data_IF_271185545490
#
_entry.id   IF_271185545490
#
_cell.length_a   1.000
_cell.length_b   1.000
_cell.length_c   1.000
_cell.angle_alpha   90.00
_cell.angle_beta   90.00
_cell.angle_gamma   90.00
#
_symmetry.space_group_name_H-M   'P 1'
#
loop_
_entity.id
_entity.type
_entity.pdbx_description
1 polymer ?
#
# COMPACT_ATOMS: atom_id res chain seq x y z
N UNK A 1 -28.31 0.13 -23.53
CA UNK A 1 -28.01 -0.25 -22.59
C UNK A 1 -26.42 -0.29 -21.94
N UNK A 2 -26.18 0.48 -20.66
CA UNK A 2 -24.89 1.09 -20.41
C UNK A 2 -24.60 0.00 -19.17
N UNK A 3 -23.48 -0.83 -19.23
CA UNK A 3 -22.91 -1.68 -18.51
C UNK A 3 -21.70 -1.16 -17.29
N UNK A 4 -22.34 -0.65 -16.20
CA UNK A 4 -21.66 -0.49 -15.10
C UNK A 4 -19.94 -0.79 -14.67
N UNK A 5 -19.41 0.27 -15.31
CA UNK A 5 -18.02 0.90 -15.43
C UNK A 5 -17.85 1.85 -14.13
N UNK A 6 -18.32 1.19 -12.45
CA UNK A 6 -17.52 2.07 -12.06
C UNK A 6 -17.15 1.30 -10.19
N UNK A 7 -17.33 0.16 -10.19
CA UNK A 7 -17.22 -0.62 -9.19
C UNK A 7 -16.11 -1.00 -8.87
N UNK A 8 -14.88 -0.86 -9.91
CA UNK A 8 -13.50 -1.69 -9.28
C UNK A 8 -12.29 -0.80 -9.19
N UNK A 9 -12.92 0.62 -9.08
CA UNK A 9 -11.75 1.45 -8.71
C UNK A 9 -11.70 2.01 -6.96
N UNK A 10 -12.45 1.35 -6.69
CA UNK A 10 -12.18 1.18 -4.87
C UNK A 10 -11.69 0.25 -4.49
N UNK A 11 -11.59 -0.94 -4.74
CA UNK A 11 -10.80 -1.64 -4.14
C UNK A 11 -9.31 -1.79 -3.83
N UNK A 12 -9.03 -1.30 -5.73
CA UNK A 12 -7.97 -1.27 -6.00
C UNK A 12 -6.67 -0.23 -4.72
N UNK A 13 -7.58 0.65 -4.18
CA UNK A 13 -7.09 1.66 -3.75
C UNK A 13 -6.90 1.17 -2.04
N UNK A 14 -7.05 -0.06 -1.93
CA UNK A 14 -6.94 -0.67 -0.80
C UNK A 14 -5.75 -1.89 -0.43
N UNK A 15 -5.13 -2.27 -1.33
CA UNK A 15 -4.16 -3.20 -2.09
C UNK A 15 -2.89 -2.26 -2.44
N UNK A 16 -1.69 -2.05 -1.69
CA UNK A 16 -0.49 -1.73 -2.20
C UNK A 16 -0.08 -2.95 -2.88
N UNK A 17 0.53 -2.42 -4.24
CA UNK A 17 1.74 -3.57 -4.75
C UNK A 17 3.17 -3.29 -4.15
N UNK A 18 3.92 -3.97 -3.74
CA UNK A 18 5.22 -3.90 -3.44
C UNK A 18 6.33 -3.71 -5.04
N UNK A 19 5.51 -4.35 -6.32
CA UNK A 19 6.99 -3.92 -7.16
C UNK A 19 6.06 -3.02 -7.81
N UNK A 20 5.27 -2.17 -7.90
CA UNK A 20 4.82 -0.70 -8.14
C UNK A 20 5.62 0.29 -7.28
N UNK A 21 6.59 1.13 -7.83
CA UNK A 21 7.28 1.96 -7.23
C UNK A 21 6.71 3.18 -6.67
N UNK A 22 5.40 3.32 -7.84
CA UNK A 22 4.23 4.60 -6.68
C UNK A 22 3.96 4.41 -5.84
N UNK A 23 2.96 3.71 -5.60
CA UNK A 23 2.82 2.71 -4.60
C UNK A 23 3.70 3.04 -3.13
N UNK A 24 5.23 2.08 -3.47
CA UNK A 24 5.89 2.35 -2.35
C UNK A 24 6.57 3.70 -2.03
N UNK A 25 6.51 4.40 -3.27
CA UNK A 25 6.74 6.04 -2.54
C UNK A 25 5.91 6.70 -2.02
N UNK A 26 4.82 6.52 -2.31
CA UNK A 26 3.44 7.18 -1.56
C UNK A 26 3.49 6.43 -0.02
N UNK A 27 4.01 5.67 0.06
CA UNK A 27 3.95 5.17 1.79
C UNK A 27 4.96 5.99 2.58
N UNK A 28 6.23 6.04 1.64
CA UNK A 28 7.50 6.34 2.44
C UNK A 28 7.13 8.06 2.17
N UNK A 29 6.14 8.88 1.48
CA UNK A 29 5.99 10.33 1.98
C UNK A 29 5.09 10.12 2.90
N UNK A 30 4.22 9.50 3.73
CA UNK A 30 3.75 9.26 4.55
C UNK A 30 4.80 8.60 6.18
N UNK A 31 5.83 7.61 5.57
CA UNK A 31 6.59 7.81 6.81
C UNK A 31 7.98 8.06 6.28
N UNK A 32 8.25 9.26 6.14
CA UNK A 32 9.85 9.61 6.03
C UNK A 32 11.01 9.27 6.66
N UNK A 33 10.33 8.51 7.87
CA UNK A 33 11.59 7.70 8.63
C UNK A 33 11.97 6.25 8.37
N UNK A 34 11.34 5.45 7.07
CA UNK A 34 10.66 4.31 6.37
C UNK A 34 11.37 4.38 5.52
N UNK A 35 12.50 3.73 5.36
CA UNK A 35 13.49 3.24 4.01
C UNK A 35 12.15 2.72 2.86
N UNK A 36 12.21 2.65 1.53
CA UNK A 36 11.88 2.22 0.53
C UNK A 36 11.94 0.66 0.81
N UNK A 37 12.65 0.16 1.06
CA UNK A 37 12.84 -1.70 1.49
C UNK A 37 12.28 -1.64 2.62
N UNK A 38 12.20 -0.82 4.04
CA UNK A 38 11.43 -1.63 5.13
C UNK A 38 9.56 -1.12 4.71
N UNK A 39 9.51 -0.34 3.45
CA UNK A 39 7.84 -0.72 3.04
C UNK A 39 7.77 -1.75 2.39
N UNK A 40 8.60 -1.87 1.30
CA UNK A 40 8.30 -3.61 0.53
C UNK A 40 8.54 -4.29 1.74
N UNK A 41 9.59 -4.44 2.51
CA UNK A 41 9.42 -5.80 3.57
C UNK A 41 8.29 -5.83 4.00
N UNK A 42 7.28 -4.70 5.24
CA UNK A 42 6.31 -4.49 5.50
C UNK A 42 5.16 -4.67 4.18
N UNK A 43 5.26 -4.91 3.51
CA UNK A 43 3.88 -5.02 2.07
C UNK A 43 4.24 -6.68 2.30
N UNK A 44 5.49 -7.29 2.24
CA UNK A 44 5.40 -8.64 2.21
C UNK A 44 5.07 -9.46 3.19
N UNK A 45 5.23 -9.31 4.50
CA UNK A 45 4.82 -9.43 5.68
C UNK A 45 3.75 -9.81 5.99
N UNK A 46 2.92 -7.95 5.91
CA UNK A 46 2.03 -7.51 6.59
C UNK A 46 0.49 -8.36 5.43
N UNK A 47 0.87 -8.25 3.78
CA UNK A 47 0.35 -8.60 2.64
C UNK A 47 0.27 -7.17 1.93
N UNK A 48 -0.39 -7.53 0.39
CA UNK A 48 -0.80 -6.18 0.03
C UNK A 48 -1.79 -4.71 0.44
N UNK A 49 -2.46 -5.27 1.64
CA UNK A 49 -3.32 -4.68 1.94
C UNK A 49 -2.89 -3.34 2.70
N UNK A 50 -3.08 -1.99 2.70
CA UNK A 50 -2.90 -1.03 3.01
C UNK A 50 -2.83 -0.78 4.55
N UNK A 51 -4.03 -1.05 5.00
CA UNK A 51 -4.35 -1.31 6.35
C UNK A 51 -3.63 -1.92 7.36
N UNK A 52 -3.25 -2.99 6.80
CA UNK A 52 -2.34 -4.31 7.61
C UNK A 52 -0.69 -3.39 7.44
N UNK A 53 -0.54 -2.85 6.16
CA UNK A 53 0.77 -2.13 5.86
C UNK A 53 1.09 -1.32 6.96
N UNK A 54 0.35 -0.06 7.18
CA UNK A 54 0.24 0.87 8.07
C UNK A 54 0.21 0.29 9.45
N UNK A 55 -0.80 -0.16 9.79
CA UNK A 55 -0.36 -1.50 11.31
C UNK A 55 0.40 -1.56 11.64
N UNK A 56 1.39 -2.63 10.25
CA UNK A 56 2.68 -3.04 10.47
C UNK A 56 4.12 -2.06 10.87
N UNK A 57 4.04 -0.94 10.11
CA UNK A 57 4.80 0.23 10.15
C UNK A 57 4.60 1.48 11.67
N UNK A 58 3.19 1.25 11.78
CA UNK A 58 3.05 1.97 13.24
C UNK A 58 3.81 1.25 13.95
N UNK A 59 3.66 0.06 14.13
CA UNK A 59 4.69 -0.98 15.42
C UNK A 59 6.32 -0.61 15.23
N UNK A 60 6.30 -0.28 14.05
CA UNK A 60 7.97 -0.41 13.99
C UNK A 60 8.49 1.18 13.98
N UNK A 61 7.99 1.78 13.65
CA UNK A 61 7.87 3.64 13.67
C UNK A 61 8.79 4.13 14.71
#
# INVERSE_FOLDING_TARGET
MADNKDQTSQQDRIRVDSNDPSEVEYLHKQYPDMSHQQIVDAIRIAGPIRADIIAWLDKHQ
#
